data_IF_241612519134
#
_entry.id   IF_241612519134
#
_cell.length_a   1.000
_cell.length_b   1.000
_cell.length_c   1.000
_cell.angle_alpha   90.00
_cell.angle_beta   90.00
_cell.angle_gamma   90.00
#
_symmetry.space_group_name_H-M   'P 1'
#
loop_
_entity.id
_entity.type
_entity.pdbx_description
1 polymer ?
#
# COMPACT_ATOMS: atom_id res chain seq x y z
N UNK A 1 17.34 3.74 -15.81
CA UNK A 1 16.05 4.63 -16.10
C UNK A 1 15.36 3.98 -15.85
N UNK A 2 13.93 4.63 -14.99
CA UNK A 2 12.50 3.58 -15.33
C UNK A 2 12.27 4.49 -16.39
N UNK A 3 11.03 2.91 -17.04
CA UNK A 3 10.64 3.24 -18.06
C UNK A 3 9.44 4.32 -18.09
N UNK A 4 9.12 4.88 -18.92
CA UNK A 4 7.98 6.36 -19.07
C UNK A 4 6.61 5.77 -18.87
N UNK A 5 6.48 4.68 -19.45
CA UNK A 5 5.45 3.77 -18.52
C UNK A 5 5.20 3.57 -17.31
N UNK A 6 5.72 3.47 -16.48
CA UNK A 6 6.25 3.37 -15.00
C UNK A 6 5.52 4.35 -14.16
N UNK A 7 6.08 5.39 -14.76
CA UNK A 7 5.67 7.14 -14.02
C UNK A 7 4.54 7.11 -14.42
N UNK A 8 3.81 6.87 -15.98
CA UNK A 8 2.34 6.61 -15.64
C UNK A 8 1.24 6.20 -14.62
N UNK A 9 1.71 5.12 -14.61
CA UNK A 9 0.99 4.03 -14.27
C UNK A 9 1.21 4.40 -12.76
N UNK A 10 2.36 4.71 -11.89
CA UNK A 10 2.48 5.07 -10.56
C UNK A 10 1.78 6.83 -10.56
N UNK A 11 1.77 7.34 -11.54
CA UNK A 11 0.91 8.34 -11.13
C UNK A 11 -0.52 8.37 -10.81
N UNK A 12 -1.50 7.28 -12.31
CA UNK A 12 -2.51 6.47 -11.97
C UNK A 12 -3.01 6.16 -10.98
N UNK A 13 -2.22 5.59 -10.14
CA UNK A 13 -2.26 4.70 -8.94
C UNK A 13 -2.30 5.68 -7.56
N UNK A 14 -1.74 6.64 -7.65
CA UNK A 14 -2.01 7.87 -6.93
C UNK A 14 -2.96 8.56 -6.57
N UNK A 15 -4.10 8.79 -8.26
CA UNK A 15 -4.34 9.82 -8.46
C UNK A 15 -5.85 8.69 -7.94
N UNK A 16 -5.99 7.30 -7.93
CA UNK A 16 -6.65 6.29 -7.70
C UNK A 16 -6.80 6.22 -6.15
N UNK A 17 -5.57 6.45 -5.48
CA UNK A 17 -5.60 6.59 -4.06
C UNK A 17 -6.15 8.20 -3.54
N UNK A 18 -5.79 9.19 -4.02
CA UNK A 18 -6.86 10.35 -4.07
C UNK A 18 -8.32 10.66 -4.49
N UNK A 19 -8.66 9.43 -4.68
CA UNK A 19 -9.93 9.62 -4.95
C UNK A 19 -11.03 9.27 -3.83
N UNK A 20 -10.29 8.59 -2.93
CA UNK A 20 -11.08 7.93 -1.31
C UNK A 20 -11.69 8.81 -0.38
N UNK A 21 -12.25 8.80 -0.22
CA UNK A 21 -12.70 10.14 0.54
C UNK A 21 -12.53 10.50 2.11
N UNK A 22 -11.25 9.27 2.52
CA UNK A 22 -10.67 8.59 3.82
C UNK A 22 -9.57 8.47 3.94
N UNK A 23 -8.55 9.68 4.72
CA UNK A 23 -7.36 9.87 4.77
C UNK A 23 -6.78 8.34 5.69
N UNK A 24 -7.37 7.53 5.48
CA UNK A 24 -6.54 6.09 5.99
C UNK A 24 -6.42 4.88 4.79
N UNK A 25 -5.25 4.37 5.57
CA UNK A 25 -4.68 3.32 4.52
C UNK A 25 -4.52 1.91 5.18
N UNK A 26 -4.85 0.52 5.03
CA UNK A 26 -4.52 -0.66 4.94
C UNK A 26 -3.51 -1.11 4.47
N UNK A 27 -1.69 -0.90 4.67
CA UNK A 27 -1.33 -0.97 4.32
C UNK A 27 -0.46 -2.28 4.53
N UNK A 28 -0.16 -3.58 3.41
CA UNK A 28 -0.54 -4.88 3.31
C UNK A 28 0.84 -5.58 3.09
N UNK A 29 2.03 -5.76 3.73
CA UNK A 29 3.81 -5.87 2.74
C UNK A 29 3.76 -7.31 3.09
N UNK A 30 4.74 -8.01 2.38
CA UNK A 30 5.74 -9.06 2.78
C UNK A 30 6.75 -8.72 3.80
N UNK A 31 7.48 -10.22 4.56
CA UNK A 31 7.96 -9.78 5.72
C UNK A 31 9.37 -10.38 5.59
N UNK A 32 9.58 -10.13 4.15
CA UNK A 32 11.40 -10.05 3.77
C UNK A 32 12.12 -8.60 3.73
N UNK A 33 12.88 -8.45 3.43
CA UNK A 33 13.69 -7.12 3.88
C UNK A 33 12.94 -5.91 2.37
N UNK A 34 12.82 -6.55 1.40
CA UNK A 34 12.17 -5.84 0.53
C UNK A 34 11.21 -5.64 0.83
N UNK A 35 10.10 -6.20 1.58
CA UNK A 35 8.86 -5.93 1.92
C UNK A 35 8.55 -5.23 3.17
N UNK A 36 9.47 -5.15 3.80
CA UNK A 36 9.48 -4.04 5.29
C UNK A 36 10.33 -2.54 4.79
N UNK A 37 11.29 -3.01 3.99
CA UNK A 37 11.98 -1.48 3.45
C UNK A 37 10.48 -0.59 2.52
N UNK A 38 10.08 -1.30 1.39
CA UNK A 38 8.89 -0.83 0.79
C UNK A 38 7.76 -0.22 1.85
N UNK A 39 7.41 -0.87 2.69
CA UNK A 39 6.23 -0.99 3.79
C UNK A 39 6.97 0.24 4.20
N UNK A 40 8.29 0.78 5.49
CA UNK A 40 8.47 1.66 5.40
C UNK A 40 8.24 2.87 5.02
N UNK A 41 9.11 3.07 3.61
CA UNK A 41 9.08 3.90 2.60
C UNK A 41 7.34 4.46 2.01
N UNK A 42 6.57 3.79 2.38
CA UNK A 42 5.21 4.07 1.60
C UNK A 42 4.40 4.87 3.02
N UNK A 43 4.82 4.04 4.04
CA UNK A 43 4.11 3.80 5.33
C UNK A 43 4.70 5.72 5.63
N UNK A 44 5.59 6.12 5.11
CA UNK A 44 5.99 7.62 5.65
C UNK A 44 5.76 8.52 4.55
N UNK A 45 5.85 8.38 3.19
CA UNK A 45 4.97 8.86 2.21
C UNK A 45 3.66 9.28 2.68
N UNK A 46 2.66 8.22 3.02
CA UNK A 46 1.47 8.60 2.87
C UNK A 46 0.95 9.41 4.07
N UNK A 47 1.99 9.20 5.63
CA UNK A 47 1.94 9.89 6.64
C UNK A 47 1.93 11.09 6.58
N UNK A 48 2.91 11.55 5.98
CA UNK A 48 3.19 13.15 4.94
C UNK A 48 2.27 13.77 4.50
N UNK A 49 1.84 12.97 3.79
CA UNK A 49 0.55 13.55 2.84
C UNK A 49 -0.64 13.41 3.98
N UNK A 50 -0.73 13.18 4.74
CA UNK A 50 -1.79 13.53 5.94
C UNK A 50 -2.49 12.12 6.43
N UNK A 51 -2.50 10.88 5.90
CA UNK A 51 -2.93 9.69 5.90
C UNK A 51 -2.64 8.80 7.34
N UNK A 52 -3.59 8.04 7.65
CA UNK A 52 -3.42 7.63 9.29
C UNK A 52 -3.30 6.20 8.33
N UNK A 53 -2.17 5.34 8.78
CA UNK A 53 -1.35 4.26 8.07
C UNK A 53 -1.81 2.77 9.10
N UNK A 54 -2.08 1.82 8.96
CA UNK A 54 -1.89 0.74 9.61
C UNK A 54 -1.39 0.04 8.81
N UNK A 55 -0.72 -1.34 8.98
CA UNK A 55 0.25 -1.96 8.56
C UNK A 55 -0.40 -3.68 9.14
N UNK A 56 -0.02 -4.14 7.88
CA UNK A 56 -0.09 -5.93 8.20
C UNK A 56 1.07 -6.31 7.53
N UNK A 57 1.87 -7.49 8.31
CA UNK A 57 2.68 -8.32 7.23
C UNK A 57 2.50 -9.10 7.71
N UNK A 58 2.54 -9.92 6.31
CA UNK A 58 2.08 -11.50 5.75
C UNK A 58 3.35 -12.08 5.22
N UNK A 59 3.49 -13.08 5.45
CA UNK A 59 4.41 -14.14 5.03
C UNK A 59 4.31 -14.47 3.33
N UNK A 60 3.02 -14.89 3.05
CA UNK A 60 2.34 -15.01 1.65
C UNK A 60 0.73 -14.43 1.62
N UNK A 61 0.62 -14.07 0.15
CA UNK A 61 -0.86 -13.86 -0.34
C UNK A 61 -1.85 -14.80 -0.16
N UNK A 62 -2.27 -15.38 0.62
CA UNK A 62 -3.20 -16.80 0.61
C UNK A 62 -4.65 -15.89 0.18
N UNK A 63 -5.54 -16.60 -0.48
CA UNK A 63 -6.87 -16.37 -0.56
C UNK A 63 -7.93 -15.68 0.47
N UNK A 64 -7.32 -16.63 1.70
CA UNK A 64 -8.57 -17.15 2.65
C UNK A 64 -8.10 -16.10 3.29
N UNK A 65 -6.42 -15.36 3.68
CA UNK A 65 -6.23 -14.46 4.20
C UNK A 65 -6.87 -13.09 3.30
N UNK A 66 -6.91 -13.09 2.19
CA UNK A 66 -7.67 -11.67 1.48
C UNK A 66 -8.80 -11.53 1.61
N UNK A 67 -9.58 -12.46 1.86
CA UNK A 67 -11.30 -12.77 1.94
C UNK A 67 -11.46 -12.32 3.37
N UNK A 68 -10.60 -13.10 4.58
CA UNK A 68 -10.18 -12.50 5.86
C UNK A 68 -10.21 -10.92 5.67
N UNK A 69 -9.41 -10.06 5.08
CA UNK A 69 -9.16 -8.81 5.49
C UNK A 69 -10.17 -8.21 4.56
N UNK A 70 -11.25 -8.26 3.49
CA UNK A 70 -11.79 -7.71 2.44
C UNK A 70 -13.37 -7.41 3.63
N UNK A 71 -13.64 -8.93 4.56
CA UNK A 71 -14.74 -9.31 5.31
C UNK A 71 -14.78 -8.10 6.87
N UNK A 72 -13.29 -7.33 6.97
CA UNK A 72 -13.21 -6.85 8.51
C UNK A 72 -12.95 -5.16 8.02
N UNK A 73 -13.36 -5.18 6.78
CA UNK A 73 -13.54 -3.45 6.52
C UNK A 73 -14.79 -3.29 5.47
#
# INVERSE_FOLDING_TARGET
MLPQEFNVLAKRAIEKLAEHKTASALLIHHDDADGLCSAAIIKMALERKGYTVKTICLEKVYPEVIATLHSKT
#
